data_IF_290352062664
#
_entry.id   IF_290352062664
#
_cell.length_a   1.000
_cell.length_b   1.000
_cell.length_c   1.000
_cell.angle_alpha   90.00
_cell.angle_beta   90.00
_cell.angle_gamma   90.00
#
_symmetry.space_group_name_H-M   'P 1'
#
loop_
_entity.id
_entity.type
_entity.pdbx_description
1 polymer ?
#
# COMPACT_ATOMS: atom_id res chain seq x y z
N UNK A 1 12.77 0.61 21.71
CA UNK A 1 12.74 1.62 20.76
C UNK A 1 13.00 0.24 19.29
N UNK A 2 12.12 -0.75 19.21
CA UNK A 2 12.26 -2.22 18.54
C UNK A 2 11.20 -2.05 16.96
N UNK A 3 11.40 -1.07 16.92
CA UNK A 3 10.07 -0.92 15.45
C UNK A 3 11.21 -1.61 14.34
N UNK A 4 10.41 -2.08 13.78
CA UNK A 4 11.16 -3.11 12.86
C UNK A 4 10.45 -2.70 11.32
N UNK A 5 11.37 -2.21 10.52
CA UNK A 5 10.72 -1.95 8.84
C UNK A 5 11.45 -2.53 7.80
N UNK A 6 10.15 -2.90 7.05
CA UNK A 6 10.26 -3.92 6.11
C UNK A 6 10.45 -2.88 4.96
N UNK A 7 10.65 -3.25 3.65
CA UNK A 7 10.78 -2.47 2.83
C UNK A 7 9.76 -3.39 1.29
N UNK A 8 9.02 -3.18 0.40
CA UNK A 8 8.60 -4.10 -0.67
C UNK A 8 8.35 -2.60 -2.00
N UNK A 9 8.61 -3.65 -2.79
CA UNK A 9 8.95 -3.22 -4.04
C UNK A 9 7.91 -3.26 -5.09
N UNK A 10 7.15 -2.84 -5.37
CA UNK A 10 6.13 -2.31 -6.33
C UNK A 10 6.55 -1.76 -7.56
N UNK A 11 6.20 -2.96 -8.42
CA UNK A 11 6.58 -1.91 -10.27
C UNK A 11 4.94 -2.21 -10.84
N UNK A 12 5.02 -1.31 -11.66
CA UNK A 12 4.22 -0.75 -12.96
C UNK A 12 4.17 -1.87 -13.59
N UNK A 13 4.20 -3.39 -14.53
CA UNK A 13 4.49 -3.93 -15.50
C UNK A 13 4.00 -3.49 -16.73
N UNK A 14 2.25 -2.96 -16.38
CA UNK A 14 1.62 -2.34 -17.67
C UNK A 14 1.88 -1.40 -18.56
N UNK A 15 1.04 -0.96 -19.26
CA UNK A 15 1.49 0.02 -20.36
C UNK A 15 0.62 1.37 -20.26
N UNK A 16 -0.25 1.16 -18.92
CA UNK A 16 -0.71 2.53 -18.53
C UNK A 16 -0.59 2.75 -16.82
N UNK A 17 -0.74 4.06 -16.60
CA UNK A 17 -0.67 4.88 -15.74
C UNK A 17 -1.85 3.94 -14.61
N UNK A 18 -1.16 3.70 -13.36
CA UNK A 18 -1.86 2.86 -12.39
C UNK A 18 -1.93 3.85 -10.87
N UNK A 19 -3.53 3.85 -10.43
CA UNK A 19 -3.49 3.94 -9.01
C UNK A 19 -3.26 3.26 -7.96
N UNK A 20 -2.65 3.13 -7.19
CA UNK A 20 -2.48 2.05 -6.06
C UNK A 20 -2.66 2.59 -4.64
N UNK A 21 -3.12 1.06 -3.59
CA UNK A 21 -3.55 1.88 -2.61
C UNK A 21 -3.03 0.64 -1.56
N UNK A 22 -2.87 0.87 -0.58
CA UNK A 22 -2.58 -0.52 0.45
C UNK A 22 -3.87 -0.33 1.77
N UNK A 23 -4.17 -1.44 1.78
CA UNK A 23 -4.86 -1.82 3.04
C UNK A 23 -4.17 -3.20 3.99
N UNK A 24 -4.45 -3.04 5.31
CA UNK A 24 -3.48 -3.93 5.95
C UNK A 24 -5.17 -4.48 7.16
N UNK A 25 -4.79 -5.25 7.91
CA UNK A 25 -5.78 -6.21 8.42
C UNK A 25 -5.41 -5.14 10.27
N UNK A 26 -4.27 -4.88 10.41
CA UNK A 26 -4.03 -4.09 11.76
C UNK A 26 -3.33 -2.55 11.70
N UNK A 27 -4.78 -1.88 11.67
CA UNK A 27 -4.73 -0.74 11.33
C UNK A 27 -2.99 0.22 12.25
N UNK A 28 -3.87 -0.48 13.57
CA UNK A 28 -2.98 0.42 15.03
C UNK A 28 -1.55 -0.31 15.41
N UNK A 29 -1.02 -0.68 14.72
CA UNK A 29 0.52 -1.11 14.68
C UNK A 29 1.09 -1.16 13.62
N UNK A 30 0.94 -1.23 12.09
CA UNK A 30 1.31 -1.60 10.79
C UNK A 30 1.27 0.30 10.07
N UNK A 31 2.62 0.92 10.20
CA UNK A 31 2.67 1.59 9.38
C UNK A 31 2.98 1.78 7.89
N UNK A 32 2.12 2.44 7.32
CA UNK A 32 2.68 2.06 5.26
C UNK A 32 3.13 3.52 5.10
N UNK A 33 4.34 3.58 4.12
CA UNK A 33 4.72 5.02 3.66
C UNK A 33 5.64 4.43 2.12
N UNK A 34 4.93 4.83 1.05
CA UNK A 34 3.35 5.97 0.79
C UNK A 34 2.55 4.66 1.28
N UNK A 35 1.16 5.49 1.95
CA UNK A 35 0.02 4.09 1.83
C UNK A 35 -1.00 3.87 0.36
N UNK A 36 -0.32 4.71 -0.29
CA UNK A 36 -1.30 5.15 -1.89
C UNK A 36 0.04 5.88 -2.86
N UNK A 37 -0.41 5.65 -4.21
CA UNK A 37 -0.07 6.55 -5.14
C UNK A 37 -0.24 6.41 -6.47
N UNK A 38 0.26 6.73 -7.60
CA UNK A 38 0.67 6.79 -8.73
C UNK A 38 1.37 6.25 -9.48
N UNK A 39 1.83 5.06 -10.43
CA UNK A 39 2.47 4.52 -11.17
C UNK A 39 2.59 4.86 -12.74
N UNK A 40 3.48 5.25 -13.38
CA UNK A 40 3.37 5.39 -14.57
C UNK A 40 4.08 4.05 -15.45
N UNK A 41 3.78 3.57 -16.62
CA UNK A 41 4.29 2.22 -17.07
C UNK A 41 5.51 2.39 -16.66
N UNK A 42 6.17 1.10 -16.25
CA UNK A 42 7.43 0.78 -16.13
C UNK A 42 7.95 1.29 -15.18
N UNK A 43 7.38 2.02 -14.02
CA UNK A 43 7.60 2.46 -13.03
C UNK A 43 7.58 1.69 -11.70
N UNK A 44 8.32 2.12 -10.66
CA UNK A 44 8.67 1.77 -9.14
C UNK A 44 8.48 2.49 -7.93
N UNK A 45 7.94 1.65 -7.14
CA UNK A 45 8.44 2.75 -5.95
C UNK A 45 8.53 1.77 -5.07
N UNK A 46 9.57 2.40 -3.59
CA UNK A 46 9.65 1.38 -2.80
C UNK A 46 8.73 1.61 -1.35
N UNK A 47 8.09 0.75 -0.52
CA UNK A 47 7.28 1.18 -0.27
C UNK A 47 7.91 0.84 1.23
N UNK A 48 8.16 1.46 2.65
CA UNK A 48 8.30 1.33 3.82
C UNK A 48 6.84 0.55 4.72
N UNK A 49 6.74 -0.75 5.53
CA UNK A 49 6.04 -1.58 6.08
C UNK A 49 6.82 -1.04 7.68
N UNK A 50 6.30 -0.66 8.42
CA UNK A 50 7.09 -0.31 10.12
C UNK A 50 6.11 -1.10 10.97
N UNK A 51 6.46 -1.94 11.47
CA UNK A 51 5.96 -2.22 12.82
C UNK A 51 6.35 -2.09 14.26
N UNK A 52 5.11 -1.49 14.73
CA UNK A 52 5.53 -1.40 16.25
C UNK A 52 5.73 -2.23 17.19
N UNK A 53 6.08 -2.07 18.09
CA UNK A 53 6.59 -3.58 19.43
C UNK A 53 5.30 -3.95 19.83
N UNK A 54 5.39 -5.15 20.40
CA UNK A 54 4.14 -5.51 20.78
C UNK A 54 4.71 -7.08 21.21
N UNK A 55 3.77 -7.63 22.17
CA UNK A 55 3.96 -8.89 22.88
C UNK A 55 3.49 -9.96 21.93
N UNK A 56 4.14 -10.06 20.85
CA UNK A 56 3.52 -11.40 20.20
C UNK A 56 2.91 -12.82 21.09
N UNK A 57 3.32 -13.29 22.40
CA UNK A 57 2.78 -14.17 23.06
C UNK A 57 0.79 -13.65 23.22
N UNK A 58 0.75 -12.64 23.18
CA UNK A 58 -0.39 -12.30 23.78
C UNK A 58 -1.66 -12.12 22.64
N UNK A 59 -1.28 -12.40 21.56
CA UNK A 59 -2.81 -11.88 19.97
C UNK A 59 -2.09 -13.41 19.11
N UNK A 60 -3.03 -12.86 17.89
CA UNK A 60 -3.43 -13.68 17.36
C UNK A 60 -3.41 -13.64 15.41
N UNK A 61 -2.01 -13.78 15.05
CA UNK A 61 -1.72 -13.45 13.59
C UNK A 61 -2.01 -14.06 12.62
N UNK A 62 -2.93 -14.71 12.77
CA UNK A 62 -2.99 -16.26 11.45
C UNK A 62 -3.90 -15.87 10.37
N UNK A 63 -4.67 -14.47 10.31
CA UNK A 63 -5.46 -13.45 9.59
C UNK A 63 -4.86 -12.20 9.09
N UNK A 64 -3.64 -11.95 9.74
CA UNK A 64 -2.94 -10.70 9.23
C UNK A 64 -2.51 -10.47 7.81
N UNK A 65 -2.85 -9.41 6.98
CA UNK A 65 -2.53 -9.15 5.63
C UNK A 65 -2.55 -8.11 5.03
N UNK A 66 -1.37 -7.89 4.54
CA UNK A 66 -1.31 -6.26 3.72
C UNK A 66 -2.08 -6.72 2.31
N UNK A 67 -2.80 -5.73 1.89
CA UNK A 67 -3.57 -6.01 0.78
C UNK A 67 -3.23 -4.68 -0.23
N UNK A 68 -2.44 -4.86 -1.64
CA UNK A 68 -2.42 -4.05 -2.59
C UNK A 68 -3.52 -3.64 -3.87
N UNK A 69 -4.39 -2.83 -3.70
CA UNK A 69 -5.52 -2.63 -4.07
C UNK A 69 -4.61 -2.00 -5.30
N UNK A 70 -5.66 -1.80 -7.19
CA UNK A 70 -4.84 -0.87 -7.77
C UNK A 70 -6.15 -1.13 -9.17
N UNK A 71 -5.77 0.65 -9.62
CA UNK A 71 -7.31 0.59 -11.09
C UNK A 71 -5.97 1.20 -11.85
N UNK A 72 -6.91 1.33 -12.96
CA UNK A 72 -6.22 2.39 -14.21
C UNK A 72 -6.43 3.56 -14.24
N UNK A 73 -5.91 4.32 -14.16
CA UNK A 73 -6.73 5.58 -14.37
C UNK A 73 -7.21 6.05 -15.37
N UNK A 74 -8.42 6.88 -15.53
CA UNK A 74 -9.00 7.79 -16.49
C UNK A 74 -7.93 8.44 -17.43
N UNK A 75 -7.80 8.42 -18.53
CA UNK A 75 -6.99 8.77 -19.54
C UNK A 75 -6.64 10.72 -19.26
N UNK A 76 -7.44 11.32 -18.71
CA UNK A 76 -7.37 12.86 -18.78
C UNK A 76 -7.03 13.25 -16.55
N UNK A 77 -6.85 12.24 -15.95
CA UNK A 77 -7.08 12.39 -14.48
C UNK A 77 -5.65 13.08 -14.28
N UNK A 78 -5.47 14.14 -13.64
CA UNK A 78 -4.55 14.83 -13.54
C UNK A 78 -3.62 13.99 -12.42
N UNK A 79 -1.94 13.92 -12.67
CA UNK A 79 -1.25 13.14 -11.01
C UNK A 79 -1.60 13.09 -9.94
N UNK A 80 -2.98 13.43 -9.47
CA UNK A 80 -3.56 13.44 -7.81
C UNK A 80 -3.92 12.19 -7.69
N UNK A 81 -3.45 11.81 -7.16
CA UNK A 81 -4.14 10.45 -6.48
C UNK A 81 -5.60 10.69 -5.74
N UNK A 82 -6.41 10.02 -6.32
CA UNK A 82 -8.08 10.35 -5.94
C UNK A 82 -8.44 8.91 -4.82
N UNK A 83 -8.51 8.97 -3.65
CA UNK A 83 -8.85 7.63 -2.96
C UNK A 83 -10.49 7.36 -3.63
N UNK A 84 -10.70 8.20 -4.41
CA UNK A 84 -12.62 7.61 -4.63
C UNK A 84 -12.83 6.83 -5.66
N UNK A 85 -11.03 6.74 -6.01
CA UNK A 85 -11.13 5.46 -7.57
C UNK A 85 -11.50 4.03 -6.68
N UNK A 86 -11.50 3.99 -5.51
CA UNK A 86 -11.02 3.07 -4.19
C UNK A 86 -12.72 2.51 -3.65
N UNK A 87 -13.58 3.51 -3.61
CA UNK A 87 -14.39 4.00 -3.37
C UNK A 87 -15.87 2.95 -4.17
N UNK A 88 -15.72 2.72 -5.17
CA UNK A 88 -17.02 2.16 -5.47
C UNK A 88 -16.85 1.01 -5.19
N UNK A 89 -17.38 0.70 -3.71
CA UNK A 89 -18.36 -0.78 -3.70
C UNK A 89 -19.63 -0.27 -2.36
#
# INVERSE_FOLDING_TARGET
DDKHTYHIKINNSSARLIGWAIKNTIAVRLGVDPPCGMLDPKEAVLMAVSCDAFDFASENFSKNCITGEWTNTLESAAKQFRCEWFQGD
#
